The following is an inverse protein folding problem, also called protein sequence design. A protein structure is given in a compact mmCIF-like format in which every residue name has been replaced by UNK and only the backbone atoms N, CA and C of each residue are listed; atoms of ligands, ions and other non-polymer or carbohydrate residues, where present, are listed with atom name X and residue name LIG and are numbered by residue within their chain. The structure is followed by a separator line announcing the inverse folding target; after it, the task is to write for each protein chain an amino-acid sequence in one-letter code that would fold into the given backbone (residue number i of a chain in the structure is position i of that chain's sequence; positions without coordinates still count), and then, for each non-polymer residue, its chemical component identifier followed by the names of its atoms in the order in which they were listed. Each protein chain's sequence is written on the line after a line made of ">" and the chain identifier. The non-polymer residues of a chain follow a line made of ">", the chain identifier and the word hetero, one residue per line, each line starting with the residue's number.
data_IF_828167893275
#
_entry.id   IF_828167893275
#
_cell.length_a   1.000
_cell.length_b   1.000
_cell.length_c   1.000
_cell.angle_alpha   90.00
_cell.angle_beta   90.00
_cell.angle_gamma   90.00
#
_symmetry.space_group_name_H-M   'P 1'
#
loop_
_entity.id
_entity.type
_entity.pdbx_description
1 polymer ?
#
# COMPACT_ATOMS: atom_id res chain seq x y z
N UNK A 1 15.46 -20.48 7.29
CA UNK A 1 14.30 -21.04 7.37
C UNK A 1 13.16 -20.03 6.88
N UNK A 2 12.14 -19.55 5.97
CA UNK A 2 11.78 -18.50 6.04
C UNK A 2 10.14 -19.34 6.80
N UNK A 3 9.30 -17.83 7.79
CA UNK A 3 7.87 -18.78 8.53
C UNK A 3 7.36 -18.17 7.45
N UNK A 4 6.47 -19.53 7.25
CA UNK A 4 4.84 -19.56 6.78
C UNK A 4 3.92 -18.76 7.18
N UNK A 5 3.27 -17.85 6.87
CA UNK A 5 1.99 -16.82 7.49
C UNK A 5 0.99 -18.27 6.71
N UNK A 6 0.17 -18.38 8.48
CA UNK A 6 -0.88 -19.00 7.77
C UNK A 6 -2.40 -18.00 7.87
N UNK A 7 -3.22 -18.18 7.03
CA UNK A 7 -4.57 -17.36 7.57
C UNK A 7 -5.09 -18.12 8.82
N UNK A 8 -6.21 -17.22 9.34
CA UNK A 8 -6.76 -17.66 10.23
C UNK A 8 -5.58 -17.54 11.52
N UNK A 9 -4.56 -17.44 11.33
CA UNK A 9 -3.55 -17.52 12.70
C UNK A 9 -3.47 -16.07 13.41
N UNK A 10 -3.21 -15.80 14.68
CA UNK A 10 -3.26 -15.00 15.35
C UNK A 10 -1.58 -14.51 15.31
N UNK A 11 -0.94 -13.15 15.39
CA UNK A 11 0.08 -12.07 15.40
C UNK A 11 0.81 -12.48 17.03
N UNK A 12 2.17 -12.78 16.72
CA UNK A 12 2.60 -12.76 17.85
C UNK A 12 2.45 -11.16 18.85
N UNK A 13 2.53 -9.70 18.21
CA UNK A 13 2.17 -8.46 18.28
C UNK A 13 0.57 -8.15 18.19
N UNK A 14 0.63 -7.18 18.75
CA UNK A 14 -0.15 -6.64 18.97
C UNK A 14 -0.19 -5.21 18.39
N UNK A 15 -1.18 -4.31 17.87
CA UNK A 15 -0.79 -2.76 17.21
C UNK A 15 -0.32 -1.62 18.71
N UNK A 16 0.27 -1.14 18.03
CA UNK A 16 1.11 -0.54 18.99
C UNK A 16 1.99 1.11 18.31
N UNK A 17 2.81 1.13 19.22
CA UNK A 17 3.64 2.73 18.37
C UNK A 17 4.25 2.31 17.52
N UNK A 18 4.77 1.16 17.17
CA UNK A 18 5.95 0.74 16.12
C UNK A 18 5.21 -0.21 14.98
N UNK A 19 3.87 -0.66 15.53
CA UNK A 19 2.83 -1.66 14.76
C UNK A 19 1.64 -1.51 14.34
N UNK A 20 1.40 -1.29 13.40
CA UNK A 20 -0.50 -0.81 12.65
C UNK A 20 -0.53 -1.79 11.76
N UNK A 21 -1.99 -2.22 11.89
CA UNK A 21 -3.15 -3.63 11.25
C UNK A 21 -3.72 -2.97 10.51
N UNK A 22 -3.83 -3.22 8.75
CA UNK A 22 -5.00 -2.59 8.47
C UNK A 22 -5.68 -3.66 7.57
N UNK A 23 -6.83 -3.70 6.60
CA UNK A 23 -7.82 -4.38 5.96
C UNK A 23 -8.01 -3.42 4.49
N UNK A 24 -7.31 -3.20 3.92
CA UNK A 24 -7.07 -1.78 3.35
C UNK A 24 -5.89 -2.13 2.57
N UNK A 25 -5.60 -1.42 1.02
CA UNK A 25 -4.65 -0.92 0.34
C UNK A 25 -4.55 0.41 0.16
N UNK A 26 -5.83 0.84 0.29
CA UNK A 26 -5.72 2.82 -0.10
C UNK A 26 -4.66 3.31 0.74
N UNK A 27 -3.35 4.21 -0.31
CA UNK A 27 -2.43 4.60 0.07
C UNK A 27 -3.23 6.35 0.47
N UNK A 28 -3.53 7.02 -0.44
CA UNK A 28 -4.14 8.38 -0.34
C UNK A 28 -5.79 8.30 -0.60
N UNK A 29 -6.19 9.87 -0.01
CA UNK A 29 -7.42 10.20 0.34
C UNK A 29 -8.10 10.19 -0.26
N UNK A 30 -7.68 10.36 -2.15
CA UNK A 30 -8.81 10.03 -3.35
C UNK A 30 -8.82 8.63 -3.44
N UNK A 31 -8.29 7.71 -3.19
CA UNK A 31 -8.37 6.35 -3.05
C UNK A 31 -9.25 5.68 -2.22
N UNK A 32 -9.92 6.27 -1.18
CA UNK A 32 -10.94 5.74 0.29
C UNK A 32 -12.70 6.57 -0.28
N UNK A 33 -12.95 5.65 -0.71
CA UNK A 33 -14.51 5.70 -1.09
C UNK A 33 -15.21 6.66 -0.23
N UNK A 34 -15.79 7.85 -0.43
CA UNK A 34 -16.90 8.32 0.83
C UNK A 34 -18.14 7.83 0.78
N UNK A 35 -18.78 7.05 1.84
CA UNK A 35 -19.73 6.94 2.03
C UNK A 35 -21.30 7.83 2.60
N UNK A 36 -22.62 7.59 2.28
CA UNK A 36 -23.14 8.35 2.80
C UNK A 36 -23.74 7.62 3.91
N UNK A 37 -24.21 8.16 5.06
CA UNK A 37 -24.86 7.65 6.46
C UNK A 37 -25.77 8.12 6.97
N UNK A 38 -27.01 8.35 6.20
CA UNK A 38 -28.33 9.33 6.53
C UNK A 38 -27.85 10.60 5.66
N UNK A 39 -27.97 11.47 6.23
CA UNK A 39 -27.82 12.87 5.72
C UNK A 39 -26.06 13.38 5.92
N UNK A 40 -25.14 12.35 6.17
CA UNK A 40 -23.85 13.22 6.69
C UNK A 40 -23.15 12.23 5.36
N UNK A 41 -21.64 12.78 4.94
CA UNK A 41 -20.63 11.78 4.15
C UNK A 41 -19.93 11.33 4.96
N UNK A 42 -19.26 9.95 5.40
CA UNK A 42 -18.73 9.40 5.90
C UNK A 42 -17.68 8.56 5.59
N UNK A 43 -16.14 8.74 6.03
CA UNK A 43 -15.58 7.60 5.62
C UNK A 43 -15.14 6.51 6.44
N UNK A 44 -15.24 5.00 6.33
CA UNK A 44 -14.92 4.19 7.54
C UNK A 44 -13.62 3.75 7.88
N UNK A 45 -12.64 4.41 6.52
CA UNK A 45 -11.41 3.71 6.96
C UNK A 45 -10.54 4.91 6.50
N UNK A 46 -9.26 5.18 7.18
CA UNK A 46 -8.62 5.81 6.96
C UNK A 46 -7.27 5.41 5.97
N UNK A 47 -6.88 6.92 4.98
CA UNK A 47 -6.08 5.91 3.75
C UNK A 47 -4.86 5.82 4.69
N UNK A 48 -4.29 5.33 4.13
CA UNK A 48 -2.46 4.62 4.91
C UNK A 48 -1.49 5.94 5.18
N UNK A 49 -1.80 7.09 3.77
CA UNK A 49 -1.00 8.46 3.91
C UNK A 49 -0.83 8.53 5.79
N UNK A 50 -2.00 8.87 5.99
CA UNK A 50 -2.06 9.06 7.69
C UNK A 50 -0.91 8.12 8.97
N UNK A 51 -1.05 7.18 8.48
CA UNK A 51 -0.40 6.31 9.35
C UNK A 51 1.49 6.71 9.39
N UNK A 52 1.53 6.31 7.46
CA UNK A 52 2.51 6.81 7.06
C UNK A 52 3.45 7.98 7.49
N UNK A 53 2.80 9.06 7.37
CA UNK A 53 3.18 10.35 7.90
C UNK A 53 2.91 10.44 9.11
N UNK A 54 2.40 9.81 10.35
CA UNK A 54 2.53 9.35 11.61
C UNK A 54 3.68 8.98 12.17
N UNK A 55 4.06 7.39 11.83
CA UNK A 55 5.18 6.85 11.40
C UNK A 55 6.56 7.69 11.12
N UNK A 56 6.50 8.18 9.97
CA UNK A 56 7.60 9.20 9.44
C UNK A 56 8.29 10.43 10.54
N UNK A 57 6.76 10.91 11.32
CA UNK A 57 7.15 11.91 12.66
C UNK A 57 7.26 11.43 14.09
N UNK A 58 7.75 10.15 13.85
CA UNK A 58 8.09 9.42 14.95
C UNK A 58 9.29 8.61 14.98
N UNK A 59 9.34 6.88 15.48
CA UNK A 59 10.21 6.43 15.57
C UNK A 59 10.11 5.40 14.37
N UNK A 60 9.46 5.60 13.56
CA UNK A 60 9.05 4.71 12.48
C UNK A 60 7.70 3.51 12.48
N UNK A 61 8.02 2.95 12.02
CA UNK A 61 7.02 1.60 12.72
C UNK A 61 6.74 1.05 11.08
N UNK A 62 6.17 0.29 11.31
CA UNK A 62 5.49 -1.48 10.87
C UNK A 62 3.79 -1.40 10.11
N UNK A 63 3.28 -1.37 8.83
CA UNK A 63 1.96 -1.86 8.37
C UNK A 63 1.86 -3.04 8.27
N UNK A 64 1.24 -3.83 8.69
CA UNK A 64 0.88 -4.67 8.09
C UNK A 64 -0.54 -5.06 7.63
N UNK A 65 -0.86 -5.24 6.40
CA UNK A 65 -2.05 -4.66 5.47
C UNK A 65 -2.00 -6.51 4.88
N UNK A 66 -3.65 -6.53 5.50
CA UNK A 66 -4.10 -8.08 5.33
C UNK A 66 -4.07 -8.86 6.85
N UNK A 67 -3.98 -7.90 7.86
CA UNK A 67 -4.33 -8.71 9.81
C UNK A 67 -5.48 -7.51 9.82
N UNK A 68 -6.23 -8.20 10.15
CA UNK A 68 -7.33 -7.46 11.04
C UNK A 68 -6.90 -6.52 12.30
N UNK A 69 -7.68 -5.97 13.32
CA UNK A 69 -7.57 -4.81 13.92
C UNK A 69 -7.46 -5.93 15.38
N UNK A 70 -7.86 -7.30 15.40
CA UNK A 70 -7.83 -8.19 15.79
C UNK A 70 -6.49 -9.31 16.47
N UNK A 71 -5.97 -8.81 15.40
CA UNK A 71 -4.20 -9.45 15.40
C UNK A 71 -4.26 -10.85 14.21
N UNK A 72 -5.72 -10.92 13.42
CA UNK A 72 -6.24 -12.36 12.96
C UNK A 72 -5.33 -11.96 11.45
N UNK A 73 -4.53 -12.92 11.16
CA UNK A 73 -3.48 -12.85 9.81
C UNK A 73 -4.72 -13.16 8.95
N UNK A 74 -5.37 -12.77 7.58
CA UNK A 74 -6.20 -13.17 6.31
C UNK A 74 -5.79 -12.98 5.09
N UNK A 75 -4.81 -12.01 5.28
CA UNK A 75 -4.04 -11.34 3.62
C UNK A 75 -5.08 -10.50 2.69
N UNK A 76 -4.47 -10.20 1.73
CA UNK A 76 -5.53 -9.73 0.51
C UNK A 76 -4.83 -10.88 -0.66
N UNK A 77 -5.69 -10.82 -1.62
CA UNK A 77 -5.70 -11.33 -2.87
C UNK A 77 -4.81 -10.44 -3.67
N UNK A 78 -4.09 -11.29 -4.55
CA UNK A 78 -3.01 -9.52 -5.27
C UNK A 78 -2.94 -10.81 -6.52
N UNK A 79 -3.07 -10.56 -7.52
CA UNK A 79 -2.33 -10.95 -8.67
C UNK A 79 -0.82 -9.85 -8.98
N UNK A 80 -0.11 -10.53 -9.75
CA UNK A 80 0.86 -9.32 -9.87
C UNK A 80 0.63 -8.34 -10.56
N UNK A 81 -0.16 -8.02 -11.31
CA UNK A 81 -0.36 -6.76 -11.57
C UNK A 81 -1.29 -5.54 -10.81
N UNK A 82 -1.58 -6.20 -9.70
CA UNK A 82 -2.37 -5.73 -8.45
C UNK A 82 -1.59 -5.30 -7.52
N UNK A 83 0.11 -6.01 -7.53
CA UNK A 83 0.90 -5.53 -6.55
C UNK A 83 1.87 -4.54 -7.70
N UNK A 84 1.95 -4.25 -8.43
CA UNK A 84 2.63 -3.57 -9.34
C UNK A 84 1.84 -1.89 -9.45
N UNK A 85 0.27 -2.00 -9.36
CA UNK A 85 -0.73 -0.87 -9.52
C UNK A 85 -0.79 -0.51 -8.01
N UNK A 86 -0.39 -1.00 -6.83
CA UNK A 86 -0.43 -0.70 -5.36
C UNK A 86 0.95 -0.11 -4.98
N UNK A 87 2.00 -0.52 -5.94
CA UNK A 87 3.49 -0.07 -5.67
C UNK A 87 3.05 1.46 -6.52
N UNK A 88 3.01 1.74 -7.25
CA UNK A 88 2.38 3.00 -8.18
C UNK A 88 1.70 4.19 -7.55
N UNK A 89 0.48 3.25 -6.84
CA UNK A 89 -0.42 4.19 -5.91
C UNK A 89 0.47 4.85 -4.68
N UNK A 90 1.32 3.99 -4.02
CA UNK A 90 2.15 4.27 -3.06
C UNK A 90 3.11 5.09 -3.22
N UNK A 91 3.97 4.93 -4.53
CA UNK A 91 5.07 5.97 -5.14
C UNK A 91 4.19 7.13 -5.89
N UNK A 92 3.23 7.44 -6.06
CA UNK A 92 2.52 8.77 -5.90
C UNK A 92 2.06 9.14 -4.57
N UNK A 93 1.72 8.55 -3.67
CA UNK A 93 1.23 8.71 -2.64
C UNK A 93 2.39 9.66 -1.76
N UNK A 94 3.76 8.76 -2.03
CA UNK A 94 4.60 9.38 -0.97
C UNK A 94 5.51 10.40 -1.87
N UNK A 95 5.15 10.79 -3.50
CA UNK A 95 6.07 11.99 -4.31
C UNK A 95 4.67 13.38 -3.89
N UNK A 96 3.48 12.85 -3.23
CA UNK A 96 2.40 14.05 -3.07
C UNK A 96 2.91 14.72 -1.62
N UNK A 97 3.59 13.62 -0.66
CA UNK A 97 4.00 14.47 0.87
C UNK A 97 4.97 15.73 0.56
N UNK A 98 5.14 16.30 1.68
CA UNK A 98 5.34 17.70 2.15
C UNK A 98 6.44 17.68 3.52
N UNK A 99 8.20 17.80 3.33
CA UNK A 99 8.70 17.06 2.13
C UNK A 99 8.70 15.86 1.48
N UNK A 100 8.90 15.53 0.32
CA UNK A 100 9.03 14.26 -0.53
C UNK A 100 9.32 13.22 0.60
N UNK A 101 8.86 11.93 0.62
CA UNK A 101 9.47 11.08 0.94
C UNK A 101 10.83 10.51 0.75
N UNK A 102 12.12 10.19 1.05
CA UNK A 102 12.93 10.02 0.29
C UNK A 102 12.72 7.97 0.07
N UNK A 103 13.04 7.67 -1.09
CA UNK A 103 12.71 6.39 -1.12
C UNK A 103 12.91 5.02 -0.17
N UNK A 104 14.13 5.60 0.89
CA UNK A 104 14.70 4.45 1.37
C UNK A 104 14.59 4.71 3.05
N UNK A 105 13.32 5.48 3.09
CA UNK A 105 12.39 5.60 4.33
C UNK A 105 11.69 4.92 3.95
N UNK A 106 11.36 4.12 3.16
CA UNK A 106 9.98 3.63 2.99
C UNK A 106 10.21 2.18 2.53
N UNK A 107 10.24 0.59 3.03
CA UNK A 107 10.37 -0.43 2.19
C UNK A 107 9.26 -1.31 2.34
N UNK A 108 8.87 -1.82 1.40
CA UNK A 108 7.49 -2.82 0.63
C UNK A 108 7.87 -3.93 0.78
N UNK A 109 7.51 -5.28 1.11
CA UNK A 109 7.45 -6.89 1.40
C UNK A 109 6.24 -7.04 0.63
N UNK A 110 5.97 -8.59 -0.11
CA UNK A 110 4.89 -8.87 -0.37
C UNK A 110 5.21 -10.64 0.57
N UNK A 111 4.67 -10.88 1.59
CA UNK A 111 4.73 -12.37 1.99
C UNK A 111 3.30 -12.80 1.73
N UNK A 112 3.93 -14.10 1.08
CA UNK A 112 2.81 -15.11 1.15
C UNK A 112 1.76 -15.59 2.36
N UNK A 113 0.37 -15.60 2.16
CA UNK A 113 -0.15 -15.97 3.25
C UNK A 113 -0.87 -17.16 2.60
N UNK A 114 -0.34 -18.16 3.04
CA UNK A 114 -0.71 -19.97 3.23
C UNK A 114 -2.04 -20.04 3.60
N UNK A 115 -3.43 -20.29 2.87
CA UNK A 115 -4.29 -20.48 3.38
C UNK A 115 -4.87 -21.88 3.24
N UNK A 116 -5.16 -22.82 4.80
CA UNK A 116 -4.72 -23.62 5.14
C UNK A 116 -6.85 -25.06 4.71
N UNK A 117 -7.54 -23.81 4.72
CA UNK A 117 -8.85 -23.99 4.15
C UNK A 117 -9.04 -24.38 2.94
N UNK A 118 -8.37 -23.63 2.19
CA UNK A 118 -8.43 -23.49 0.33
C UNK A 118 -6.96 -23.74 -0.14
N UNK A 119 -6.45 -25.16 -0.26
CA UNK A 119 -5.20 -25.67 -0.72
C UNK A 119 -5.42 -25.57 -2.07
N UNK A 120 -5.97 -25.25 -2.92
CA UNK A 120 -5.89 -25.27 -4.37
C UNK A 120 -4.95 -23.81 -4.76
N UNK A 121 -4.99 -22.84 -4.14
CA UNK A 121 -4.18 -21.81 -4.37
C UNK A 121 -2.56 -22.61 -4.51
N UNK A 122 -2.45 -23.43 -5.52
CA UNK A 122 -1.14 -23.97 -5.44
C UNK A 122 -0.40 -22.79 -5.80
N UNK A 123 1.38 -22.71 -5.96
CA UNK A 123 2.24 -22.43 -6.37
C UNK A 123 1.99 -23.18 -8.26
N UNK A 124 2.18 -22.08 -9.25
CA UNK A 124 2.38 -22.36 -10.58
C UNK A 124 3.27 -23.92 -10.61
N UNK A 125 2.40 -24.79 -11.26
CA UNK A 125 3.85 -25.61 -11.83
C UNK A 125 4.55 -25.28 -12.09
N UNK A 126 5.83 -25.49 -12.16
CA UNK A 126 7.57 -24.92 -13.10
C UNK A 126 7.30 -26.04 -14.44
N UNK A 127 6.47 -24.56 -15.21
CA UNK A 127 6.54 -24.79 -16.41
C UNK A 127 8.05 -25.36 -17.21
N UNK A 128 8.36 -26.50 -17.46
CA UNK A 128 9.56 -26.39 -18.08
C UNK A 128 9.74 -25.90 -19.49
N UNK A 129 10.77 -25.04 -19.77
CA UNK A 129 10.70 -24.29 -20.81
C UNK A 129 10.61 -25.28 -21.78
N UNK A 130 9.27 -25.25 -22.56
CA UNK A 130 8.94 -25.62 -23.87
C UNK A 130 10.01 -25.23 -25.12
N UNK A 131 10.78 -25.83 -25.49
CA UNK A 131 11.35 -25.54 -26.73
C UNK A 131 10.52 -26.04 -27.53
N UNK A 132 10.49 -25.12 -28.59
CA UNK A 132 9.54 -24.78 -30.00
C UNK A 132 10.04 -26.04 -30.35
N UNK A 133 8.81 -27.09 -31.14
CA UNK A 133 9.59 -27.35 -32.02
C UNK A 133 7.86 -28.20 -33.04
N UNK A 134 7.99 -27.62 -34.00
CA UNK A 134 7.18 -28.01 -35.07
C UNK A 134 5.43 -27.57 -35.09
N UNK A 135 5.39 -26.95 -36.41
CA UNK A 135 3.66 -27.28 -36.76
C UNK A 135 2.48 -26.26 -36.17
N UNK A 136 2.22 -25.35 -37.03
CA UNK A 136 1.68 -24.90 -37.95
C UNK A 136 0.33 -24.21 -38.03
N UNK A 137 -0.07 -23.63 -38.83
CA UNK A 137 -1.74 -22.89 -39.04
C UNK A 137 -2.41 -22.03 -38.21
N UNK A 138 -2.55 -20.87 -38.64
CA UNK A 138 -3.35 -19.34 -38.19
C UNK A 138 -4.84 -19.70 -38.92
N UNK A 139 -5.80 -19.61 -38.43
CA UNK A 139 -7.18 -18.63 -38.47
C UNK A 139 -8.50 -18.36 -37.23
N UNK A 140 -8.41 -16.95 -37.26
CA UNK A 140 -9.84 -16.27 -36.79
C UNK A 140 -10.35 -16.83 -35.42
N UNK A 141 -10.60 -15.71 -34.74
CA UNK A 141 -11.79 -15.46 -33.82
C UNK A 141 -12.16 -13.75 -34.15
N UNK A 142 -13.45 -13.37 -34.37
CA UNK A 142 -13.60 -11.93 -33.62
C UNK A 142 -13.75 -11.23 -32.68
N UNK A 143 -12.97 -9.72 -32.94
CA UNK A 143 -12.34 -8.62 -32.16
C UNK A 143 -14.04 -8.30 -31.52
N UNK A 144 -14.29 -7.83 -30.57
CA UNK A 144 -15.43 -7.13 -30.23
C UNK A 144 -15.19 -5.53 -30.29
N UNK A 145 -15.50 -4.66 -31.28
CA UNK A 145 -14.96 -3.19 -31.46
C UNK A 145 -16.16 -2.58 -30.02
N UNK A 146 -15.23 -1.05 -29.20
CA UNK A 146 -15.34 -0.41 -28.73
C UNK A 146 -15.12 0.68 -29.37
N UNK A 147 -15.94 1.49 -29.15
CA UNK A 147 -16.32 2.88 -29.79
C UNK A 147 -15.79 3.70 -28.25
N UNK A 148 -14.22 4.50 -28.64
CA UNK A 148 -14.03 5.39 -27.77
C UNK A 148 -14.87 6.77 -27.84
N UNK A 149 -15.41 7.61 -27.07
CA UNK A 149 -15.46 9.32 -27.24
C UNK A 149 -14.28 9.93 -26.47
N UNK A 150 -14.27 10.77 -27.05
CA UNK A 150 -12.60 11.58 -26.78
C UNK A 150 -12.49 12.70 -25.80
N UNK A 151 -11.60 13.39 -24.89
CA UNK A 151 -11.03 14.00 -24.46
C UNK A 151 -10.92 13.88 -23.22
N UNK A 152 -10.39 14.39 -22.46
CA UNK A 152 -8.86 15.06 -21.99
C UNK A 152 -8.14 14.32 -21.32
N UNK A 153 -7.15 13.95 -20.77
CA UNK A 153 -6.03 14.53 -21.58
C UNK A 153 -4.14 13.56 -21.58
N UNK A 154 -3.19 13.58 -22.13
CA UNK A 154 -2.01 13.18 -22.53
C UNK A 154 -1.18 13.57 -21.20
N UNK A 155 -0.74 12.88 -20.86
CA UNK A 155 0.45 12.36 -20.36
C UNK A 155 0.73 11.01 -19.64
N UNK A 156 0.79 9.91 -20.77
CA UNK A 156 1.47 8.91 -20.47
C UNK A 156 1.57 7.52 -21.84
N UNK A 157 2.43 8.20 -22.06
CA UNK A 157 2.90 7.53 -23.13
C UNK A 157 4.16 6.13 -22.87
N UNK A 158 3.54 4.90 -23.75
CA UNK A 158 5.26 3.71 -23.50
C UNK A 158 4.93 2.92 -22.46
N UNK A 159 3.90 2.06 -22.36
CA UNK A 159 4.41 0.99 -21.93
C UNK A 159 3.74 -0.14 -22.72
N UNK A 160 4.89 -1.10 -23.45
CA UNK A 160 3.93 -1.67 -24.39
C UNK A 160 3.21 -2.82 -23.84
N UNK A 161 1.96 -3.32 -25.04
CA UNK A 161 0.69 -4.23 -24.45
C UNK A 161 1.53 -5.57 -24.76
N UNK A 162 1.57 -6.48 -24.10
CA UNK A 162 1.55 -8.48 -24.27
C UNK A 162 1.15 -8.85 -22.96
N UNK A 163 1.00 -9.76 -23.47
CA UNK A 163 0.25 -11.51 -22.28
C UNK A 163 -0.97 -11.54 -21.73
N UNK A 164 -1.68 -12.43 -21.80
CA UNK A 164 -3.36 -13.18 -21.61
C UNK A 164 -2.55 -13.75 -19.94
N UNK A 165 -3.96 -14.25 -19.51
CA UNK A 165 -4.45 -14.74 -18.90
C UNK A 165 -2.98 -15.65 -17.53
N UNK A 166 -3.43 -15.83 -16.43
CA UNK A 166 -3.56 -16.77 -15.80
C UNK A 166 -4.01 -16.34 -14.33
N UNK A 167 -5.42 -16.42 -13.71
CA UNK A 167 -6.57 -16.10 -12.95
C UNK A 167 -6.05 -16.60 -11.06
N UNK A 168 -4.63 -16.72 -11.00
CA UNK A 168 -4.09 -17.35 -9.66
C UNK A 168 -3.90 -16.24 -8.62
N UNK A 169 -4.49 -16.42 -7.29
CA UNK A 169 -4.75 -14.96 -6.79
C UNK A 169 -4.10 -15.35 -5.33
N UNK A 170 -3.06 -15.33 -4.98
CA UNK A 170 -1.79 -15.31 -4.18
C UNK A 170 -2.32 -14.70 -3.13
N UNK A 171 -3.04 -14.90 -2.24
CA UNK A 171 -3.33 -14.01 -0.33
C UNK A 171 -1.73 -13.72 -0.63
N UNK A 172 -1.61 -12.19 -0.40
CA UNK A 172 -0.31 -11.70 -0.21
C UNK A 172 -0.82 -10.59 1.01
N UNK A 173 -0.06 -10.92 2.24
CA UNK A 173 -0.07 -9.97 3.52
C UNK A 173 1.30 -8.65 2.84
N UNK A 174 0.95 -7.35 2.76
CA UNK A 174 1.66 -6.14 2.47
C UNK A 174 2.17 -6.24 3.89
N UNK A 175 3.51 -5.91 3.88
CA UNK A 175 4.33 -5.31 5.28
C UNK A 175 4.97 -3.71 4.39
N UNK A 176 5.00 -3.03 5.42
CA UNK A 176 5.42 -1.60 4.86
C UNK A 176 5.97 -1.17 5.98
N UNK A 177 7.47 -0.95 6.27
CA UNK A 177 8.46 -0.67 7.30
C UNK A 177 8.55 0.47 6.69
N UNK A 178 8.14 1.96 7.83
CA UNK A 178 8.89 3.13 7.59
C UNK A 178 10.30 2.97 8.45
N UNK A 179 11.76 3.18 8.24
CA UNK A 179 12.83 2.99 8.75
C UNK A 179 13.11 4.55 9.04
N UNK A 180 13.04 4.83 10.48
CA UNK A 180 13.47 6.54 10.93
C UNK A 180 14.52 5.81 11.52
N UNK A 181 15.74 6.03 11.12
CA UNK A 181 16.95 5.82 11.64
C UNK A 181 17.73 7.38 12.17
N UNK A 182 18.35 6.94 13.40
CA UNK A 182 19.03 8.21 14.08
C UNK A 182 19.44 9.30 13.80
N UNK A 183 19.66 9.69 12.16
CA UNK A 183 20.38 11.02 11.44
C UNK A 183 19.30 11.36 10.65
N UNK A 184 18.26 11.76 11.04
CA UNK A 184 17.04 12.66 10.23
C UNK A 184 17.51 13.93 10.51
N UNK A 185 17.74 14.98 9.34
CA UNK A 185 17.38 15.79 10.07
C UNK A 185 16.57 16.76 10.98
N UNK A 186 17.30 17.39 11.96
CA UNK A 186 16.45 17.62 13.34
C UNK A 186 15.51 18.83 12.49
N UNK A 187 14.30 18.39 13.33
CA UNK A 187 12.99 19.55 12.36
C UNK A 187 12.60 19.18 11.33
N UNK A 188 13.19 18.03 10.48
CA UNK A 188 11.91 17.89 9.11
C UNK A 188 10.82 17.38 9.58
N UNK A 189 9.72 18.07 9.14
CA UNK A 189 8.09 17.49 9.08
C UNK A 189 7.51 17.39 8.67
N UNK A 190 7.29 15.95 8.40
CA UNK A 190 6.45 15.66 6.96
C UNK A 190 4.46 15.55 6.84
N UNK A 191 3.82 16.48 6.11
CA UNK A 191 2.65 16.83 5.83
C UNK A 191 2.26 15.55 4.81
N UNK A 192 1.32 15.01 5.09
CA UNK A 192 0.82 14.01 4.03
C UNK A 192 0.10 14.24 2.22
N UNK A 193 -0.30 13.58 1.84
CA UNK A 193 -1.29 13.85 0.58
C UNK A 193 -2.39 15.05 0.97
N UNK A 194 -3.06 15.15 2.20
CA UNK A 194 -3.69 16.11 2.36
C UNK A 194 -3.32 17.54 2.82
N UNK A 195 -1.71 17.52 2.95
CA UNK A 195 -1.54 18.27 3.79
C UNK A 195 -1.03 18.78 5.29
N UNK A 196 -1.79 17.38 5.60
CA UNK A 196 -2.10 17.11 7.05
C UNK A 196 -1.16 16.93 7.87
N UNK A 197 -0.31 17.32 8.96
CA UNK A 197 0.72 16.71 10.05
C UNK A 197 0.12 15.51 10.99
N UNK A 198 0.83 14.29 10.85
CA UNK A 198 0.20 12.98 11.89
C UNK A 198 1.32 12.92 12.90
N UNK A 199 1.34 12.64 13.82
CA UNK A 199 2.06 11.51 14.75
C UNK A 199 1.50 10.26 15.48
N UNK A 200 1.93 9.35 15.61
CA UNK A 200 2.01 8.42 16.58
C UNK A 200 2.31 8.56 17.81
N UNK A 201 1.00 7.83 18.75
CA UNK A 201 1.00 8.08 20.06
C UNK A 201 0.05 7.38 21.11
N UNK A 202 0.38 6.54 21.48
CA UNK A 202 -0.42 5.38 22.49
C UNK A 202 -1.33 4.38 21.76
N UNK A 203 -0.25 3.96 20.20
CA UNK A 203 -1.21 2.96 19.16
C UNK A 203 -1.76 3.44 18.18
N UNK A 204 -2.04 5.01 18.38
CA UNK A 204 -3.05 5.61 17.24
C UNK A 204 -2.69 7.30 16.66
N UNK A 205 -2.25 6.93 15.42
CA UNK A 205 -2.54 8.32 14.55
C UNK A 205 -2.85 9.54 15.31
N UNK A 206 -2.22 10.45 15.56
CA UNK A 206 -2.64 12.11 15.90
C UNK A 206 -2.72 12.98 14.94
N UNK A 207 -3.01 13.83 14.61
CA UNK A 207 -3.45 15.40 13.94
C UNK A 207 -2.94 16.40 14.44
N UNK A 208 -1.75 17.11 13.97
CA UNK A 208 -1.08 18.02 15.05
C UNK A 208 -2.18 19.31 14.34
N UNK A 209 -2.91 19.67 15.77
CA UNK A 209 -3.38 21.07 15.63
C UNK A 209 -2.84 21.91 15.11
N UNK A 210 -3.16 22.97 14.12
CA UNK A 210 -2.35 24.10 13.44
C UNK A 210 -2.13 25.41 14.48
N UNK A 211 -2.75 25.57 15.47
CA UNK A 211 -1.80 26.01 16.66
C UNK A 211 -0.68 25.30 17.05
N UNK A 212 -0.40 24.34 16.91
CA UNK A 212 0.81 23.56 17.35
C UNK A 212 1.57 23.00 16.49
N UNK A 213 1.22 23.11 14.84
CA UNK A 213 2.37 23.72 14.06
C UNK A 213 2.78 24.92 13.58
N UNK A 214 1.90 25.61 14.43
CA UNK A 214 2.33 27.45 14.17
C UNK A 214 3.28 27.57 15.57
N UNK A 215 3.08 26.98 16.58
CA UNK A 215 4.01 26.98 17.55
C UNK A 215 5.59 26.63 17.35
N UNK A 216 5.41 25.16 16.43
CA UNK A 216 6.45 24.23 16.09
C UNK A 216 7.29 25.15 15.22
N UNK A 217 6.71 26.14 14.33
CA UNK A 217 7.53 26.83 13.08
C UNK A 217 8.14 27.94 13.62
N UNK A 218 7.56 29.00 15.10
CA UNK A 218 7.44 29.88 15.85
C UNK A 218 8.72 29.52 16.67
N UNK A 219 9.11 28.32 17.28
CA UNK A 219 10.02 27.99 17.74
C UNK A 219 11.13 28.29 17.69
N UNK A 220 12.24 29.13 17.85
CA UNK A 220 13.45 29.69 17.22
C UNK A 220 14.70 28.60 17.23
N UNK A 221 14.45 27.46 18.17
CA UNK A 221 15.19 27.01 18.51
C UNK A 221 15.26 25.39 17.59
N UNK A 222 14.31 25.14 17.03
CA UNK A 222 14.44 24.10 16.01
C UNK A 222 15.38 24.51 14.64
N UNK A 223 15.86 25.75 14.23
CA UNK A 223 16.61 25.77 13.36
C UNK A 223 17.70 26.44 13.49
N UNK A 224 18.77 25.08 13.68
CA UNK A 224 20.04 24.81 13.71
C UNK A 224 20.67 23.50 13.61
#
# INVERSE_FOLDING_TARGET
>A
MSEVLIAGSRCSSDENELIEFKMHLKNSLNEVPRRRDGNVVVRHMQPLSQTICAFLNTDGGRIYIGVEDSGIVRGIPLTHSMKEHYLASLSECLYLFDPKVPPELIQVAFLTVKDPNDPDKRPIPQFSSYTDEENGVIARGQEPLFHTSRRTSTLMTQIPNYLFFSANSITSLVHKSAFVLPNREKGVLYRNDEGLVYFRRHGSNKMMPLSDLLAHYSTPYLRR
#
